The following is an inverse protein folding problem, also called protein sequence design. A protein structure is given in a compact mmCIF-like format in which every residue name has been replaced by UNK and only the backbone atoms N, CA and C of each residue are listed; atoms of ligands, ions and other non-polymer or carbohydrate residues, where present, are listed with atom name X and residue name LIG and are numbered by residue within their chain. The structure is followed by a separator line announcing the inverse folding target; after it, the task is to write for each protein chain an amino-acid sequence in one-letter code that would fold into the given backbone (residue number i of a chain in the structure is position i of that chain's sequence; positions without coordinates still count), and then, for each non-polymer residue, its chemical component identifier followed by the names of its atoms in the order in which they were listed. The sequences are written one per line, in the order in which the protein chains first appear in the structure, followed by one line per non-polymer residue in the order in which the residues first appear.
data_IF_583668026992
#
_entry.id   IF_583668026992
#
_cell.length_a   1.000
_cell.length_b   1.000
_cell.length_c   1.000
_cell.angle_alpha   90.00
_cell.angle_beta   90.00
_cell.angle_gamma   90.00
#
_symmetry.space_group_name_H-M   'P 1'
#
loop_
_entity.id
_entity.type
_entity.pdbx_description
1 polymer ?
#
# COMPACT_ATOMS: atom_id res chain seq x y z
N UNK A 1 -11.62 -5.13 8.35
CA UNK A 1 -11.55 -4.04 8.23
C UNK A 1 -11.31 -3.17 7.05
N UNK A 2 -12.14 -2.15 6.11
CA UNK A 2 -12.01 -1.76 4.71
C UNK A 2 -11.42 0.42 4.94
N UNK A 3 -11.15 0.51 3.96
CA UNK A 3 -10.13 1.74 3.95
C UNK A 3 -11.37 2.41 3.18
N UNK A 4 -12.07 3.92 3.63
CA UNK A 4 -12.24 4.96 2.18
C UNK A 4 -11.56 5.59 1.72
N UNK A 5 -11.38 6.32 0.50
CA UNK A 5 -10.26 6.98 -0.36
C UNK A 5 -9.45 7.98 0.55
N UNK A 6 -10.76 8.75 1.71
CA UNK A 6 -10.30 9.61 2.48
C UNK A 6 -9.37 8.95 3.71
N UNK A 7 -9.10 7.56 3.57
CA UNK A 7 -8.64 7.32 4.80
C UNK A 7 -9.25 6.74 5.99
N UNK A 8 -10.30 6.96 6.45
CA UNK A 8 -11.52 6.57 7.05
C UNK A 8 -11.60 4.79 7.38
N UNK A 9 -10.94 4.32 8.53
CA UNK A 9 -10.85 2.99 8.76
C UNK A 9 -12.77 2.84 9.09
N UNK A 10 -12.90 1.53 8.60
CA UNK A 10 -15.11 0.89 8.49
C UNK A 10 -14.91 0.10 8.99
N UNK A 11 -14.96 -0.46 10.02
CA UNK A 11 -15.58 -1.60 10.60
C UNK A 11 -16.66 -2.41 10.09
N UNK A 12 -17.36 -1.54 9.71
CA UNK A 12 -18.94 -2.36 8.72
C UNK A 12 -18.79 -1.90 7.44
N UNK A 13 -19.15 -2.72 6.75
CA UNK A 13 -19.27 -2.21 5.58
C UNK A 13 -20.92 -2.32 4.68
N UNK A 14 -22.09 -2.38 5.58
CA UNK A 14 -23.12 -2.97 5.50
C UNK A 14 -24.04 -1.44 4.91
N UNK A 15 -23.28 -0.17 5.12
CA UNK A 15 -23.90 0.64 4.35
C UNK A 15 -22.63 1.82 3.72
N UNK A 16 -22.52 1.52 2.10
CA UNK A 16 -21.27 2.64 1.82
C UNK A 16 -22.01 3.89 0.90
N UNK A 17 -21.10 4.47 0.72
CA UNK A 17 -21.28 5.86 -0.84
C UNK A 17 -19.90 5.37 -1.05
N UNK A 18 -20.65 5.68 -2.39
CA UNK A 18 -19.30 6.32 -3.46
C UNK A 18 -19.41 7.29 -3.74
N UNK A 19 -18.51 8.36 -3.75
CA UNK A 19 -18.02 9.77 -3.94
C UNK A 19 -17.32 9.70 -5.03
N UNK A 20 -18.01 10.08 -6.64
CA UNK A 20 -17.11 10.33 -7.26
C UNK A 20 -16.38 11.15 -7.80
N UNK A 21 -14.71 10.89 -7.39
CA UNK A 21 -13.81 11.82 -7.69
C UNK A 21 -13.36 11.64 -9.29
N UNK A 22 -12.42 13.20 -10.26
CA UNK A 22 -12.11 13.37 -10.83
C UNK A 22 -10.59 12.38 -10.97
N UNK A 23 -10.49 11.20 -9.73
CA UNK A 23 -9.10 10.56 -9.51
C UNK A 23 -9.34 9.16 -10.55
N UNK A 24 -8.22 8.49 -11.17
CA UNK A 24 -8.57 7.06 -11.26
C UNK A 24 -8.86 6.04 -9.87
N UNK A 25 -9.34 4.84 -10.31
CA UNK A 25 -9.55 4.06 -9.35
C UNK A 25 -7.99 3.46 -8.60
N UNK A 26 -6.55 3.34 -9.68
CA UNK A 26 -5.79 3.44 -9.62
C UNK A 26 -4.95 4.40 -8.12
N UNK A 27 -5.10 5.90 -8.62
CA UNK A 27 -4.81 6.58 -7.71
C UNK A 27 -5.49 6.40 -6.73
N UNK A 28 -6.56 6.05 -6.19
CA UNK A 28 -7.49 5.96 -5.09
C UNK A 28 -6.85 4.60 -4.25
N UNK A 29 -6.49 3.64 -5.24
CA UNK A 29 -5.99 2.69 -4.68
C UNK A 29 -4.37 2.62 -4.14
N UNK A 30 -3.58 3.46 -4.86
CA UNK A 30 -2.58 3.36 -4.01
C UNK A 30 -2.72 5.05 -3.17
N UNK A 31 -3.11 6.01 -3.35
CA UNK A 31 -4.04 7.32 -1.79
C UNK A 31 -4.00 5.99 -1.02
N UNK A 32 -4.75 5.00 -0.83
CA UNK A 32 -4.88 3.97 0.28
C UNK A 32 -3.47 3.36 0.68
N UNK A 33 -2.73 2.57 0.08
CA UNK A 33 -1.50 2.21 0.56
C UNK A 33 -1.05 3.36 0.85
N UNK A 34 -0.39 4.16 0.38
CA UNK A 34 0.05 5.45 1.34
C UNK A 34 -0.30 5.91 2.61
N UNK A 35 -1.69 5.49 2.82
CA UNK A 35 -1.70 6.17 4.21
C UNK A 35 -1.22 4.81 5.25
N UNK A 36 -0.84 3.89 4.73
CA UNK A 36 0.10 3.23 5.78
C UNK A 36 1.52 3.30 5.96
N UNK A 37 2.58 4.15 4.58
CA UNK A 37 3.17 4.35 4.58
C UNK A 37 3.29 5.50 5.95
N UNK A 38 3.98 4.59 6.99
CA UNK A 38 4.99 6.07 7.75
C UNK A 38 5.89 6.37 7.65
N UNK A 39 6.55 7.69 6.82
CA UNK A 39 7.20 8.51 6.47
C UNK A 39 7.94 9.24 7.75
N UNK A 40 8.36 8.27 8.59
CA UNK A 40 9.30 9.31 9.50
C UNK A 40 10.67 9.01 10.05
N UNK A 41 11.32 10.42 9.17
CA UNK A 41 12.68 10.62 8.79
C UNK A 41 13.67 9.65 9.76
N UNK A 42 13.46 9.96 10.86
CA UNK A 42 14.74 9.70 12.17
C UNK A 42 14.51 7.70 11.85
N UNK A 43 13.26 7.11 11.09
CA UNK A 43 13.42 5.62 11.22
C UNK A 43 13.96 5.16 10.27
N UNK A 44 14.24 5.80 8.85
CA UNK A 44 15.09 5.66 7.87
C UNK A 44 16.70 5.94 7.43
N UNK A 45 16.83 7.49 8.22
CA UNK A 45 17.81 7.86 7.92
C UNK A 45 19.02 7.02 8.84
N UNK A 46 20.28 6.23 8.65
CA UNK A 46 21.00 5.21 9.10
C UNK A 46 21.71 6.96 9.74
N UNK A 47 22.12 5.73 11.32
CA UNK A 47 22.96 6.70 12.28
C UNK A 47 24.14 6.85 11.82
N UNK A 48 24.70 6.47 11.01
CA UNK A 48 26.30 6.35 10.42
C UNK A 48 26.21 6.81 8.85
N UNK A 49 26.76 7.90 8.84
CA UNK A 49 26.86 8.87 7.29
C UNK A 49 26.93 7.80 5.87
N UNK A 50 27.81 6.82 6.36
CA UNK A 50 27.97 5.70 4.98
C UNK A 50 26.64 4.50 4.82
N UNK A 51 25.63 4.85 6.02
CA UNK A 51 24.25 3.22 5.76
C UNK A 51 23.53 3.53 4.48
N UNK A 52 22.91 3.00 4.07
CA UNK A 52 21.79 2.84 2.90
C UNK A 52 20.59 3.26 3.73
N UNK A 53 20.39 4.15 3.52
CA UNK A 53 18.35 4.35 3.39
C UNK A 53 17.43 3.14 3.29
N UNK A 54 17.10 3.05 4.71
CA UNK A 54 15.67 1.57 4.29
C UNK A 54 14.58 2.01 4.71
N UNK A 55 13.58 2.16 3.65
CA UNK A 55 11.91 2.35 4.05
C UNK A 55 11.84 1.26 4.30
N UNK A 56 10.58 1.29 6.00
CA UNK A 56 9.99 0.13 6.49
C UNK A 56 8.63 0.45 6.02
N UNK A 57 7.70 -0.68 5.70
CA UNK A 57 6.56 -0.33 5.12
C UNK A 57 5.56 -2.08 5.33
N UNK A 58 4.45 -1.29 6.13
CA UNK A 58 3.87 -2.29 6.91
C UNK A 58 2.14 -2.96 5.49
N UNK A 59 2.32 -2.56 4.71
CA UNK A 59 1.66 -2.47 3.49
C UNK A 59 2.31 -3.04 2.56
N UNK A 60 1.82 -4.42 1.84
CA UNK A 60 1.54 -4.97 0.43
C UNK A 60 0.64 -4.31 -0.35
N UNK A 61 0.59 -4.05 -1.86
CA UNK A 61 -0.49 -3.90 -2.53
C UNK A 61 -0.24 -5.68 -3.32
N UNK A 62 -1.61 -6.01 -3.20
CA UNK A 62 -1.71 -7.25 -3.93
C UNK A 62 -2.05 -6.72 -5.43
N UNK A 63 -2.22 -7.44 -6.54
CA UNK A 63 -2.38 -7.14 -8.18
C UNK A 63 -1.80 -7.87 -8.93
N UNK A 64 -2.19 -8.15 -10.37
CA UNK A 64 -1.82 -9.02 -11.14
C UNK A 64 -1.43 -7.95 -12.62
N UNK A 65 -1.80 -6.68 -11.74
CA UNK A 65 -2.25 -5.57 -13.23
C UNK A 65 -0.60 -4.90 -12.99
N UNK A 66 -0.55 -4.96 -14.14
CA UNK A 66 1.16 -4.33 -14.59
C UNK A 66 1.58 -2.95 -14.42
N UNK A 67 0.48 -2.43 -14.75
CA UNK A 67 0.26 -0.69 -14.74
C UNK A 67 0.57 -0.48 -13.41
N UNK A 68 -0.65 -0.65 -12.63
CA UNK A 68 -0.87 -0.35 -10.84
C UNK A 68 0.51 -0.63 -10.50
N UNK A 69 1.09 -2.50 -10.90
CA UNK A 69 2.45 -2.64 -10.11
C UNK A 69 3.49 -1.10 -10.38
N UNK A 70 3.42 -1.13 -11.49
CA UNK A 70 4.72 0.23 -12.03
C UNK A 70 4.20 1.55 -11.41
N UNK A 71 3.10 1.67 -10.99
CA UNK A 71 2.91 3.05 -10.46
C UNK A 71 3.02 2.75 -8.57
N UNK A 72 2.92 1.64 -8.04
CA UNK A 72 3.28 0.88 -6.82
C UNK A 72 4.22 1.28 -6.40
N UNK A 73 5.50 0.23 -7.40
CA UNK A 73 6.83 0.59 -7.31
C UNK A 73 7.51 1.40 -7.71
N UNK A 74 6.60 2.74 -8.42
CA UNK A 74 7.32 4.06 -8.50
C UNK A 74 7.19 5.13 -7.29
N UNK A 75 6.41 4.70 -6.11
CA UNK A 75 5.99 4.86 -4.72
C UNK A 75 6.17 4.30 -3.69
N UNK A 76 7.40 3.62 -3.89
CA UNK A 76 8.08 2.75 -2.77
C UNK A 76 7.11 1.92 -2.27
N UNK A 77 6.01 1.70 -2.83
CA UNK A 77 4.54 0.86 -2.34
C UNK A 77 5.06 -0.79 -2.53
N UNK A 78 5.55 -1.46 -2.05
CA UNK A 78 5.62 -3.16 -2.09
C UNK A 78 4.64 -4.16 -2.64
N UNK A 79 4.70 -4.67 -3.50
CA UNK A 79 3.38 -5.16 -4.32
C UNK A 79 3.63 -6.70 -5.03
N UNK A 80 2.69 -7.76 -4.82
CA UNK A 80 3.06 -8.94 -5.31
C UNK A 80 1.70 -9.21 -5.93
N UNK A 81 1.70 -10.25 -6.65
CA UNK A 81 0.47 -11.45 -7.40
C UNK A 81 -0.22 -12.02 -6.17
N UNK A 82 -1.35 -12.41 -5.99
CA UNK A 82 -1.89 -13.24 -4.99
C UNK A 82 -0.91 -14.09 -4.73
N UNK A 83 -0.39 -15.18 -5.35
CA UNK A 83 -0.34 -16.41 -4.88
C UNK A 83 1.26 -16.27 -4.73
N UNK A 84 1.79 -15.43 -4.85
CA UNK A 84 3.27 -15.17 -4.28
C UNK A 84 3.29 -14.76 -2.96
N UNK A 85 2.17 -13.89 -2.79
CA UNK A 85 2.13 -13.58 -1.71
C UNK A 85 1.47 -14.15 -0.25
N UNK A 86 0.48 -15.49 -0.87
CA UNK A 86 0.51 -16.54 -0.41
C UNK A 86 1.72 -17.76 0.20
N UNK A 87 2.65 -17.70 -0.95
CA UNK A 87 3.46 -18.14 -0.48
C UNK A 87 4.77 -17.75 0.67
N UNK A 88 4.50 -16.72 0.34
CA UNK A 88 4.94 -15.60 1.56
C UNK A 88 5.05 -16.12 2.85
N UNK A 89 3.53 -16.08 3.13
CA UNK A 89 3.17 -15.83 4.29
C UNK A 89 2.70 -17.62 4.99
N UNK A 90 3.30 -18.37 3.87
CA UNK A 90 3.12 -19.88 4.14
C UNK A 90 2.01 -20.62 4.29
N UNK A 91 0.61 -19.65 3.60
CA UNK A 91 -0.43 -20.20 3.36
C UNK A 91 -0.83 -20.97 2.26
N UNK A 92 -0.89 -22.14 2.69
CA UNK A 92 -1.61 -23.08 1.52
C UNK A 92 -2.70 -23.13 0.81
N UNK A 93 -2.91 -22.87 -0.05
CA UNK A 93 -4.23 -22.68 -0.80
C UNK A 93 -4.66 -24.02 -1.34
#
# INVERSE_FOLDING_TARGET
QAMTGEGTVLDSIQFRNEVKKNESNDDTILGCCLKYCRDNPREFFPQNKDGAIRLHREVVLITDDRNLRLKAQARNVPVKDLTKFLELAQVVL
#
